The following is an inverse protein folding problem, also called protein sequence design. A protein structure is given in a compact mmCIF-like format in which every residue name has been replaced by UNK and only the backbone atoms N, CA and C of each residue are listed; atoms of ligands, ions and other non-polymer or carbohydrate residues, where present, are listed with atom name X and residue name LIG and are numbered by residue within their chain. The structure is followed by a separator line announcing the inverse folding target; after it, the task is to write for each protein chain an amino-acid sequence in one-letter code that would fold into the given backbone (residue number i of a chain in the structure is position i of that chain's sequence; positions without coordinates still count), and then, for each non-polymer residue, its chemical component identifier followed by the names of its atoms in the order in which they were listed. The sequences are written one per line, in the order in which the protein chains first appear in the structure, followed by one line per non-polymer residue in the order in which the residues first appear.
data_IF_236583044715
#
_entry.id   IF_236583044715
#
_cell.length_a   1.000
_cell.length_b   1.000
_cell.length_c   1.000
_cell.angle_alpha   90.00
_cell.angle_beta   90.00
_cell.angle_gamma   90.00
#
_symmetry.space_group_name_H-M   'P 1'
#
loop_
_entity.id
_entity.type
_entity.pdbx_description
1 polymer ?
#
# COMPACT_ATOMS: atom_id res chain seq x y z
N UNK A 1 -94.20 19.28 -120.70
CA UNK A 1 -94.51 20.30 -120.20
C UNK A 1 -95.80 21.21 -119.77
N UNK A 2 -96.11 21.42 -118.27
CA UNK A 2 -95.36 21.26 -117.36
C UNK A 2 -95.33 19.85 -116.90
N UNK A 3 -95.74 19.42 -115.66
CA UNK A 3 -95.56 19.77 -114.00
C UNK A 3 -95.28 18.99 -113.69
N UNK A 4 -94.60 19.65 -111.82
CA UNK A 4 -94.43 18.15 -111.26
C UNK A 4 -95.41 18.13 -109.87
N UNK A 5 -95.33 16.66 -109.24
CA UNK A 5 -95.81 16.66 -107.69
C UNK A 5 -95.39 17.02 -106.88
N UNK A 6 -96.19 17.75 -105.91
CA UNK A 6 -95.67 18.09 -104.44
C UNK A 6 -94.91 17.26 -103.27
N UNK A 7 -94.18 17.73 -102.75
CA UNK A 7 -93.40 17.09 -101.16
C UNK A 7 -94.22 16.11 -100.38
N UNK A 8 -93.13 14.82 -100.27
CA UNK A 8 -93.70 14.17 -99.24
C UNK A 8 -93.36 15.22 -97.84
N UNK A 9 -94.34 15.29 -96.76
CA UNK A 9 -93.82 15.82 -95.28
C UNK A 9 -93.11 14.61 -94.81
N UNK A 10 -92.56 14.76 -93.44
CA UNK A 10 -91.63 14.01 -92.79
C UNK A 10 -91.88 12.45 -91.99
N UNK A 11 -91.14 12.07 -91.80
CA UNK A 11 -91.48 10.98 -91.14
C UNK A 11 -91.56 11.50 -89.44
N UNK A 12 -92.50 11.08 -88.64
CA UNK A 12 -92.82 11.64 -87.63
C UNK A 12 -91.92 11.78 -86.62
N UNK A 13 -91.62 12.96 -85.87
CA UNK A 13 -91.49 12.42 -84.20
C UNK A 13 -91.39 11.17 -83.92
N UNK A 14 -90.99 10.69 -82.79
CA UNK A 14 -91.41 8.86 -82.02
C UNK A 14 -92.06 9.01 -81.35
N UNK A 15 -93.52 8.08 -81.74
CA UNK A 15 -94.38 8.61 -81.06
C UNK A 15 -94.33 7.83 -79.33
N UNK A 16 -93.50 7.85 -78.67
CA UNK A 16 -93.19 7.72 -77.69
C UNK A 16 -91.94 8.23 -77.27
N UNK A 17 -91.36 8.26 -75.97
CA UNK A 17 -90.61 9.00 -75.38
C UNK A 17 -89.85 8.70 -73.76
N UNK A 18 -88.80 8.87 -73.60
CA UNK A 18 -88.37 8.44 -72.17
C UNK A 18 -88.73 9.85 -71.48
N UNK A 19 -89.52 9.37 -70.32
CA UNK A 19 -89.88 10.37 -69.19
C UNK A 19 -88.84 10.13 -67.55
N UNK A 20 -88.22 11.26 -67.14
CA UNK A 20 -87.83 11.23 -65.72
C UNK A 20 -89.12 10.83 -65.13
N UNK A 21 -89.79 9.90 -64.23
CA UNK A 21 -90.60 9.99 -63.47
C UNK A 21 -90.39 10.47 -62.15
N UNK A 22 -89.35 9.90 -61.48
CA UNK A 22 -88.80 10.10 -60.00
C UNK A 22 -87.49 9.05 -59.98
N UNK A 23 -87.17 8.79 -58.96
CA UNK A 23 -85.85 7.94 -58.37
C UNK A 23 -86.10 6.53 -57.78
N UNK A 24 -85.27 5.95 -57.34
CA UNK A 24 -85.11 4.61 -56.67
C UNK A 24 -85.32 5.15 -55.74
N UNK A 25 -85.39 4.07 -54.37
CA UNK A 25 -85.00 4.59 -52.86
C UNK A 25 -83.28 4.72 -52.44
N UNK A 26 -83.21 5.39 -52.08
CA UNK A 26 -82.13 6.29 -51.56
C UNK A 26 -81.01 4.52 -51.19
N UNK A 27 -79.93 4.74 -51.43
CA UNK A 27 -78.80 3.18 -51.20
C UNK A 27 -78.64 2.86 -49.72
N UNK A 28 -79.26 4.09 -48.76
CA UNK A 28 -78.85 3.79 -47.08
C UNK A 28 -80.02 4.70 -46.79
N UNK A 29 -80.86 4.25 -45.29
CA UNK A 29 -82.28 4.58 -44.77
C UNK A 29 -81.39 5.95 -44.07
N UNK A 30 -80.23 6.02 -43.61
CA UNK A 30 -79.95 7.37 -43.32
C UNK A 30 -78.65 7.56 -43.66
N UNK A 31 -78.21 9.13 -43.43
CA UNK A 31 -76.89 9.72 -43.53
C UNK A 31 -76.87 10.25 -45.16
N UNK A 32 -75.52 9.28 -46.06
CA UNK A 32 -75.51 9.80 -46.92
C UNK A 32 -75.65 8.37 -47.71
N UNK A 33 -76.46 8.48 -48.95
CA UNK A 33 -76.52 7.44 -49.90
C UNK A 33 -76.49 7.92 -51.59
N UNK A 34 -77.31 6.97 -52.17
CA UNK A 34 -77.01 7.20 -53.81
C UNK A 34 -78.32 6.59 -54.54
N UNK A 35 -79.17 7.78 -54.72
CA UNK A 35 -80.51 6.86 -55.26
C UNK A 35 -79.91 6.79 -57.27
N UNK A 36 -80.72 6.27 -58.33
CA UNK A 36 -81.14 6.07 -59.36
C UNK A 36 -82.26 6.93 -60.38
N UNK A 37 -82.08 7.74 -61.04
CA UNK A 37 -83.30 8.35 -61.66
C UNK A 37 -84.04 6.84 -62.26
N UNK A 38 -85.49 7.34 -62.37
CA UNK A 38 -85.87 5.81 -62.93
C UNK A 38 -87.04 6.82 -64.22
N UNK A 39 -86.80 6.34 -65.30
CA UNK A 39 -87.38 6.52 -66.64
C UNK A 39 -88.22 5.38 -67.34
N UNK A 40 -89.67 5.81 -67.43
CA UNK A 40 -90.50 5.27 -67.91
C UNK A 40 -90.71 5.89 -69.88
N UNK A 41 -91.30 5.38 -70.42
CA UNK A 41 -91.33 5.57 -71.59
C UNK A 41 -93.21 6.27 -71.63
N UNK A 42 -92.80 6.90 -72.27
CA UNK A 42 -94.62 7.73 -72.07
C UNK A 42 -95.01 8.30 -73.44
N UNK A 43 -96.53 7.99 -73.92
CA UNK A 43 -97.10 8.50 -75.12
C UNK A 43 -96.65 9.57 -75.66
N UNK A 44 -96.48 10.24 -76.95
CA UNK A 44 -96.86 11.91 -77.29
C UNK A 44 -97.81 11.91 -77.47
N UNK A 45 -99.15 11.42 -77.74
CA UNK A 45 -100.39 11.88 -77.93
C UNK A 45 -101.05 11.67 -76.92
N UNK A 46 -101.42 10.63 -76.37
CA UNK A 46 -102.29 10.19 -74.87
C UNK A 46 -101.88 10.60 -73.49
N UNK A 47 -100.41 11.00 -73.21
CA UNK A 47 -99.53 11.11 -72.35
C UNK A 47 -99.75 10.21 -71.41
N UNK A 48 -99.81 8.69 -71.30
CA UNK A 48 -99.96 7.53 -70.86
C UNK A 48 -98.73 6.47 -71.16
N UNK A 49 -98.48 5.96 -69.96
CA UNK A 49 -97.62 4.99 -69.65
C UNK A 49 -97.40 3.83 -70.42
N UNK A 50 -96.36 3.71 -71.43
CA UNK A 50 -96.14 2.59 -72.95
C UNK A 50 -94.89 1.36 -72.48
N UNK A 51 -95.31 0.12 -73.00
CA UNK A 51 -93.87 -0.17 -72.76
C UNK A 51 -92.68 -0.28 -72.81
N UNK A 52 -91.71 -0.22 -72.26
CA UNK A 52 -90.23 -0.01 -72.63
C UNK A 52 -89.77 -0.05 -73.96
N UNK A 53 -90.10 -0.77 -74.79
CA UNK A 53 -90.06 -1.66 -76.07
C UNK A 53 -90.66 -0.09 -77.02
N UNK A 54 -91.87 0.39 -76.71
CA UNK A 54 -92.26 1.59 -77.55
C UNK A 54 -91.37 2.77 -77.68
N UNK A 55 -90.36 2.55 -76.63
CA UNK A 55 -89.51 3.72 -76.19
C UNK A 55 -87.97 3.12 -77.32
N UNK A 56 -88.00 1.95 -77.47
CA UNK A 56 -86.20 1.27 -78.39
C UNK A 56 -85.72 1.97 -79.09
N UNK A 57 -86.45 2.96 -79.70
CA UNK A 57 -86.11 3.35 -81.00
C UNK A 57 -85.27 4.85 -80.37
N UNK A 58 -85.48 5.00 -79.30
CA UNK A 58 -84.74 6.61 -78.68
C UNK A 58 -83.97 6.42 -77.21
N UNK A 59 -82.86 6.66 -77.49
CA UNK A 59 -81.54 6.28 -76.45
C UNK A 59 -81.91 6.90 -75.03
N UNK A 60 -82.15 5.74 -74.25
CA UNK A 60 -82.38 5.83 -72.86
C UNK A 60 -81.39 6.55 -72.19
N UNK A 61 -82.25 7.48 -71.42
CA UNK A 61 -80.81 8.52 -70.66
C UNK A 61 -80.36 7.97 -69.94
N UNK A 62 -79.11 8.27 -69.50
CA UNK A 62 -78.27 7.64 -68.27
C UNK A 62 -78.82 7.28 -66.67
N UNK A 63 -78.68 6.25 -66.01
CA UNK A 63 -79.10 6.27 -64.98
C UNK A 63 -78.40 5.91 -63.89
N UNK A 64 -77.44 7.40 -64.36
CA UNK A 64 -76.26 7.25 -62.97
C UNK A 64 -76.29 7.70 -61.97
N UNK A 65 -75.88 7.11 -60.96
CA UNK A 65 -76.10 7.51 -59.26
C UNK A 65 -75.98 8.45 -58.85
N UNK A 66 -76.83 9.53 -58.50
CA UNK A 66 -77.20 10.44 -57.87
C UNK A 66 -77.39 10.65 -56.60
N UNK A 67 -76.35 11.29 -55.78
CA UNK A 67 -76.64 11.58 -53.98
C UNK A 67 -77.76 11.99 -53.66
N UNK A 68 -78.03 11.10 -52.54
CA UNK A 68 -79.17 11.29 -51.98
C UNK A 68 -78.73 11.73 -50.32
N UNK A 69 -79.60 12.66 -49.76
CA UNK A 69 -79.09 12.77 -48.32
C UNK A 69 -80.82 12.40 -47.30
N UNK A 70 -80.29 11.27 -46.81
CA UNK A 70 -81.34 10.81 -45.78
C UNK A 70 -81.12 11.50 -44.47
N UNK A 71 -81.99 11.42 -43.56
CA UNK A 71 -82.29 12.01 -42.26
C UNK A 71 -80.92 11.30 -41.75
N UNK A 72 -80.36 12.41 -40.63
CA UNK A 72 -79.00 11.74 -39.59
C UNK A 72 -79.16 10.33 -39.07
N UNK A 73 -78.07 9.53 -39.54
CA UNK A 73 -78.25 8.06 -38.92
C UNK A 73 -78.24 7.78 -36.94
N UNK A 74 -78.79 7.47 -36.33
CA UNK A 74 -78.31 6.83 -34.81
C UNK A 74 -76.86 7.41 -35.07
N UNK A 75 -76.67 8.68 -33.63
CA UNK A 75 -75.56 8.34 -33.08
C UNK A 75 -74.89 7.00 -32.59
N UNK A 76 -73.86 6.92 -32.55
CA UNK A 76 -72.92 6.02 -31.82
C UNK A 76 -71.37 6.07 -30.97
N UNK A 77 -71.38 5.57 -30.18
CA UNK A 77 -69.83 5.27 -29.26
C UNK A 77 -68.91 4.69 -29.89
N UNK A 78 -67.84 5.82 -30.34
CA UNK A 78 -66.78 5.41 -31.02
C UNK A 78 -65.33 5.96 -29.73
N UNK A 79 -65.24 4.55 -29.94
CA UNK A 79 -64.22 3.95 -28.90
C UNK A 79 -62.17 4.64 -30.00
N UNK A 80 -61.68 5.53 -29.09
CA UNK A 80 -60.32 5.41 -29.12
C UNK A 80 -59.10 4.73 -28.92
N UNK A 81 -57.81 4.92 -29.14
CA UNK A 81 -57.08 3.94 -29.19
C UNK A 81 -57.19 3.99 -27.51
N UNK A 82 -56.04 2.91 -26.98
CA UNK A 82 -55.80 2.96 -25.45
C UNK A 82 -54.46 3.48 -25.18
N UNK A 83 -54.80 4.02 -23.72
CA UNK A 83 -53.54 4.63 -23.54
C UNK A 83 -52.28 4.04 -23.04
N UNK A 84 -50.96 3.85 -22.70
CA UNK A 84 -50.21 3.15 -22.33
C UNK A 84 -50.45 2.39 -20.59
N UNK A 85 -49.89 1.35 -20.46
CA UNK A 85 -50.11 0.90 -19.05
C UNK A 85 -49.91 1.25 -18.23
N UNK A 86 -50.81 1.93 -16.94
CA UNK A 86 -50.33 2.58 -15.27
C UNK A 86 -48.97 2.45 -15.12
N UNK A 87 -48.30 1.15 -15.11
CA UNK A 87 -47.16 0.64 -14.60
C UNK A 87 -46.50 0.29 -15.69
N UNK A 88 -45.01 0.20 -15.67
CA UNK A 88 -44.12 -0.02 -16.30
C UNK A 88 -44.04 -1.78 -16.33
N UNK A 89 -44.75 -2.33 -15.33
CA UNK A 89 -44.42 -3.71 -14.80
C UNK A 89 -45.81 -4.14 -13.82
N UNK A 90 -46.15 -5.23 -14.20
CA UNK A 90 -46.66 -5.83 -12.72
C UNK A 90 -48.72 -5.71 -14.02
N UNK A 91 -49.68 -5.92 -12.68
CA UNK A 91 -51.00 -5.61 -12.94
C UNK A 91 -51.42 -4.23 -12.69
N UNK A 92 -51.91 -3.50 -14.24
CA UNK A 92 -52.20 -2.08 -14.50
C UNK A 92 -53.27 -1.81 -14.94
N UNK A 93 -53.41 -0.83 -15.42
CA UNK A 93 -54.59 -0.06 -15.72
C UNK A 93 -54.60 0.43 -17.48
N UNK A 94 -55.10 0.33 -18.45
CA UNK A 94 -55.19 1.30 -18.95
C UNK A 94 -56.25 2.41 -19.72
N UNK A 95 -56.60 3.49 -20.55
CA UNK A 95 -57.50 4.46 -20.26
C UNK A 95 -57.42 4.52 -21.65
N UNK A 96 -59.04 4.88 -22.22
CA UNK A 96 -59.67 4.81 -23.63
C UNK A 96 -60.65 6.23 -23.47
N UNK A 97 -60.94 7.16 -24.82
CA UNK A 97 -61.73 8.01 -24.52
C UNK A 97 -62.57 6.94 -25.43
N UNK A 98 -63.90 8.30 -25.37
CA UNK A 98 -65.33 7.87 -25.90
C UNK A 98 -65.71 8.85 -26.93
N UNK A 99 -65.30 8.75 -28.20
CA UNK A 99 -66.33 10.37 -29.41
C UNK A 99 -67.86 9.30 -29.38
N UNK A 100 -68.93 10.38 -29.03
CA UNK A 100 -70.14 9.98 -29.36
C UNK A 100 -70.28 10.68 -30.98
N UNK A 101 -70.47 9.65 -32.13
CA UNK A 101 -70.58 9.96 -33.43
C UNK A 101 -71.74 9.76 -34.16
N UNK A 102 -71.98 10.96 -35.12
CA UNK A 102 -73.05 10.54 -35.94
C UNK A 102 -73.13 11.16 -37.10
N UNK A 103 -73.39 10.19 -38.21
CA UNK A 103 -73.74 10.32 -39.74
C UNK A 103 -74.49 10.89 -40.12
N UNK A 104 -74.17 12.54 -41.06
CA UNK A 104 -74.98 13.37 -41.56
C UNK A 104 -74.82 13.14 -42.87
N UNK A 105 -75.66 13.74 -43.93
CA UNK A 105 -75.13 14.22 -45.24
C UNK A 105 -74.07 14.56 -45.61
N UNK A 106 -73.28 15.28 -44.53
CA UNK A 106 -72.14 15.94 -45.22
C UNK A 106 -71.24 14.98 -44.68
N UNK A 107 -71.04 13.84 -44.14
CA UNK A 107 -70.44 13.14 -43.60
C UNK A 107 -70.42 12.20 -42.04
N UNK A 108 -69.64 12.02 -41.39
CA UNK A 108 -69.55 11.64 -39.97
C UNK A 108 -69.05 12.75 -39.51
N UNK A 109 -69.55 13.06 -38.20
CA UNK A 109 -68.98 14.34 -37.40
C UNK A 109 -69.27 13.75 -35.96
N UNK A 110 -68.28 14.90 -34.65
CA UNK A 110 -68.23 14.22 -33.31
C UNK A 110 -69.40 15.08 -32.65
N UNK A 111 -70.28 14.72 -32.05
CA UNK A 111 -71.48 15.27 -31.26
C UNK A 111 -71.48 15.09 -29.92
N UNK A 112 -72.35 15.69 -29.30
CA UNK A 112 -72.62 16.24 -27.96
C UNK A 112 -72.82 14.45 -26.90
N UNK A 113 -71.91 14.30 -26.32
CA UNK A 113 -72.15 12.69 -25.68
C UNK A 113 -73.43 12.09 -24.53
N UNK A 114 -74.37 13.80 -24.84
CA UNK A 114 -75.64 13.34 -24.09
C UNK A 114 -76.78 12.56 -25.39
N UNK A 115 -76.11 12.88 -26.65
CA UNK A 115 -76.84 12.26 -27.91
C UNK A 115 -76.83 10.29 -27.96
N UNK A 116 -75.69 9.97 -27.50
CA UNK A 116 -75.48 8.42 -27.17
C UNK A 116 -75.27 8.29 -25.72
N UNK A 117 -76.05 9.20 -24.88
CA UNK A 117 -76.12 9.05 -23.60
C UNK A 117 -77.53 7.48 -22.94
N UNK A 118 -78.07 7.36 -23.72
CA UNK A 118 -79.13 6.28 -24.09
C UNK A 118 -78.63 4.74 -24.54
N UNK A 119 -77.18 4.91 -24.96
CA UNK A 119 -76.85 3.75 -25.40
C UNK A 119 -76.03 3.26 -24.46
N UNK A 120 -75.34 1.86 -23.79
CA UNK A 120 -74.47 1.17 -24.08
C UNK A 120 -73.16 2.00 -23.70
N UNK A 121 -72.59 2.47 -22.61
CA UNK A 121 -71.07 2.64 -23.23
C UNK A 121 -69.98 1.51 -22.84
N UNK A 122 -68.90 1.80 -23.98
CA UNK A 122 -68.15 0.56 -23.73
C UNK A 122 -67.16 0.74 -22.68
N UNK A 123 -66.50 0.30 -22.24
CA UNK A 123 -65.51 0.08 -21.77
C UNK A 123 -64.36 1.15 -21.35
N UNK A 124 -63.79 2.05 -20.64
CA UNK A 124 -63.48 3.33 -20.85
C UNK A 124 -62.02 3.33 -19.82
N UNK A 125 -62.01 1.97 -19.41
CA UNK A 125 -61.16 0.99 -18.57
C UNK A 125 -60.37 -0.06 -18.47
N UNK A 126 -59.47 -0.58 -19.21
CA UNK A 126 -58.77 -2.09 -18.99
C UNK A 126 -57.89 -2.43 -18.27
N UNK A 127 -58.05 -3.84 -17.57
CA UNK A 127 -56.57 -4.01 -16.85
C UNK A 127 -56.01 -4.80 -17.69
N UNK A 128 -54.35 -3.85 -17.83
CA UNK A 128 -53.24 -4.08 -18.53
C UNK A 128 -52.33 -5.47 -17.74
N UNK A 129 -51.46 -6.64 -18.10
CA UNK A 129 -50.73 -7.37 -17.58
C UNK A 129 -49.37 -7.10 -17.68
N UNK A 130 -48.75 -6.61 -17.47
CA UNK A 130 -47.34 -6.97 -18.00
C UNK A 130 -46.40 -7.60 -17.33
N UNK A 131 -44.89 -7.68 -17.49
CA UNK A 131 -43.76 -8.74 -16.70
C UNK A 131 -43.92 -8.39 -15.28
N UNK A 132 -43.91 -9.18 -14.25
CA UNK A 132 -43.73 -9.27 -13.06
C UNK A 132 -42.29 -8.21 -12.48
N UNK A 133 -42.61 -7.51 -11.53
CA UNK A 133 -41.92 -6.39 -10.85
C UNK A 133 -40.62 -6.83 -10.30
N UNK A 134 -39.82 -6.51 -10.37
CA UNK A 134 -38.85 -7.00 -9.56
C UNK A 134 -38.91 -6.51 -8.43
N UNK A 135 -38.59 -7.44 -7.46
CA UNK A 135 -38.67 -7.16 -6.19
C UNK A 135 -37.41 -7.14 -5.43
N UNK A 136 -37.18 -6.89 -3.73
CA UNK A 136 -36.09 -6.56 -3.26
C UNK A 136 -35.97 -7.88 -2.19
N UNK A 137 -34.36 -8.22 -2.58
CA UNK A 137 -34.41 -9.95 -1.64
C UNK A 137 -33.10 -9.12 -0.72
N UNK A 138 -32.62 -9.89 0.30
CA UNK A 138 -31.93 -10.04 1.29
C UNK A 138 -30.97 -11.01 0.72
N UNK A 139 -29.88 -10.43 -0.26
CA UNK A 139 -28.61 -11.17 -0.22
C UNK A 139 -27.73 -12.05 0.59
N UNK A 140 -27.83 -11.43 2.16
CA UNK A 140 -27.24 -11.56 3.22
C UNK A 140 -27.29 -11.31 4.21
N UNK A 141 -26.79 -12.36 5.32
CA UNK A 141 -27.29 -12.29 6.83
C UNK A 141 -26.49 -11.09 7.46
N UNK A 142 -27.03 -10.01 8.37
CA UNK A 142 -26.36 -9.09 9.03
C UNK A 142 -24.73 -9.17 9.42
N UNK A 143 -23.63 -8.68 8.87
CA UNK A 143 -22.56 -8.52 9.31
C UNK A 143 -22.16 -8.34 11.12
N UNK A 144 -21.09 -8.58 11.29
CA UNK A 144 -20.87 -8.04 12.35
C UNK A 144 -20.73 -6.54 12.82
N UNK A 145 -21.23 -6.62 13.70
CA UNK A 145 -21.07 -4.77 14.44
C UNK A 145 -19.46 -3.93 13.98
N UNK A 146 -20.06 -2.76 13.63
CA UNK A 146 -18.10 -2.31 13.36
C UNK A 146 -17.85 -2.24 14.43
N UNK A 147 -17.87 -1.60 15.79
CA UNK A 147 -17.70 -1.77 17.00
C UNK A 147 -17.47 -2.98 17.61
N UNK A 148 -16.58 -3.31 19.07
CA UNK A 148 -16.41 -4.45 20.11
C UNK A 148 -17.15 -4.19 21.23
N UNK A 149 -17.55 -2.83 21.08
CA UNK A 149 -18.26 -2.18 22.93
C UNK A 149 -18.98 -0.91 21.77
N UNK A 150 -20.00 -0.49 22.60
CA UNK A 150 -21.15 1.07 22.42
C UNK A 150 -21.58 0.93 20.94
N UNK A 151 -22.00 2.13 20.78
CA UNK A 151 -22.86 2.01 19.31
C UNK A 151 -22.47 1.78 17.81
N UNK A 152 -22.37 1.17 17.58
CA UNK A 152 -21.91 0.72 15.67
C UNK A 152 -23.31 0.79 15.05
N UNK A 153 -22.74 -0.01 13.69
CA UNK A 153 -23.68 -0.22 12.76
C UNK A 153 -22.93 -2.02 12.38
N UNK A 154 -24.71 -2.43 11.82
CA UNK A 154 -24.18 -3.58 11.27
C UNK A 154 -24.85 -3.60 9.90
N UNK A 155 -23.88 -4.30 8.57
CA UNK A 155 -24.53 -3.75 6.70
C UNK A 155 -24.98 -5.37 6.75
N UNK A 156 -26.19 -5.25 5.80
CA UNK A 156 -26.46 -6.56 5.08
C UNK A 156 -26.50 -6.21 3.35
N UNK A 157 -26.43 -7.27 2.16
CA UNK A 157 -26.90 -6.97 1.12
C UNK A 157 -28.20 -6.95 0.91
N UNK A 158 -28.48 -5.79 0.27
CA UNK A 158 -30.17 -5.67 -0.36
C UNK A 158 -29.99 -5.57 -1.98
N UNK A 159 -30.81 -6.26 -2.30
CA UNK A 159 -30.26 -6.05 -4.30
C UNK A 159 -31.74 -6.02 -4.84
N UNK A 160 -32.32 -5.52 -5.45
CA UNK A 160 -33.25 -5.60 -6.88
C UNK A 160 -32.89 -6.52 -7.67
N UNK A 161 -33.78 -7.41 -7.72
CA UNK A 161 -34.07 -9.36 -8.48
C UNK A 161 -35.27 -9.11 -9.35
N UNK A 162 -34.64 -9.03 -10.57
CA UNK A 162 -35.63 -9.26 -11.46
C UNK A 162 -36.40 -11.05 -11.37
N UNK A 163 -37.79 -10.89 -12.36
CA UNK A 163 -38.34 -12.52 -12.60
C UNK A 163 -37.69 -13.63 -12.85
N UNK A 164 -36.53 -13.24 -13.57
CA UNK A 164 -35.59 -14.81 -13.57
C UNK A 164 -34.54 -14.88 -12.37
N UNK A 165 -34.38 -13.61 -11.61
CA UNK A 165 -33.52 -13.96 -10.22
C UNK A 165 -32.01 -12.79 -10.69
N UNK A 166 -32.13 -12.88 -11.61
CA UNK A 166 -30.95 -12.12 -12.43
C UNK A 166 -30.76 -10.19 -11.35
N UNK A 167 -29.57 -9.79 -11.37
CA UNK A 167 -29.82 -8.47 -10.28
C UNK A 167 -30.00 -7.48 -11.65
N UNK A 168 -30.95 -6.63 -11.11
CA UNK A 168 -31.89 -5.25 -11.72
C UNK A 168 -31.70 -3.66 -11.21
N UNK A 169 -32.10 -3.05 -12.34
CA UNK A 169 -32.22 -1.33 -11.47
C UNK A 169 -33.42 -1.25 -10.34
N UNK A 170 -32.88 -0.81 -9.15
CA UNK A 170 -33.36 -0.53 -8.26
C UNK A 170 -34.86 0.29 -8.96
N UNK A 171 -34.72 0.40 -10.16
CA UNK A 171 -36.47 1.60 -10.53
C UNK A 171 -37.17 0.61 -10.73
N UNK A 172 -36.71 -0.54 -10.68
CA UNK A 172 -37.79 -1.69 -11.18
C UNK A 172 -38.61 -1.70 -9.98
N UNK A 173 -37.79 -2.15 -8.98
CA UNK A 173 -38.28 -2.57 -7.22
C UNK A 173 -38.69 -1.31 -6.73
N UNK A 174 -38.77 -0.09 -7.11
CA UNK A 174 -39.54 0.95 -6.56
C UNK A 174 -40.85 1.16 -6.49
N UNK A 175 -41.58 0.55 -7.60
CA UNK A 175 -42.69 0.22 -7.70
C UNK A 175 -43.50 -0.68 -6.95
N UNK A 176 -42.50 -1.75 -5.86
CA UNK A 176 -42.85 -2.82 -5.50
C UNK A 176 -42.81 -2.17 -3.67
N UNK A 177 -42.88 -3.50 -2.42
CA UNK A 177 -42.84 -3.18 -1.24
C UNK A 177 -41.40 -2.04 -1.05
N UNK A 178 -41.51 -1.66 0.08
CA UNK A 178 -39.96 -0.29 0.01
C UNK A 178 -38.82 -1.65 0.61
N UNK A 179 -37.73 -0.52 0.19
CA UNK A 179 -36.78 -1.09 0.32
C UNK A 179 -36.06 -2.00 1.92
N UNK A 180 -35.69 -2.82 2.06
CA UNK A 180 -35.49 -3.64 3.52
C UNK A 180 -34.10 -2.98 4.09
N UNK A 181 -34.29 -2.23 5.37
CA UNK A 181 -33.25 -2.03 5.64
C UNK A 181 -31.46 -2.43 5.86
N UNK A 182 -30.56 -1.34 4.50
CA UNK A 182 -29.48 -2.25 4.41
C UNK A 182 -28.17 -1.67 5.18
N UNK A 183 -28.26 -1.37 6.25
CA UNK A 183 -28.03 -0.81 7.49
C UNK A 183 -28.93 -1.11 8.70
N UNK A 184 -28.21 -1.57 9.86
CA UNK A 184 -28.96 -1.02 11.15
C UNK A 184 -27.81 -0.99 12.26
N UNK A 185 -28.20 0.00 13.39
CA UNK A 185 -27.89 0.28 14.43
C UNK A 185 -27.56 -0.94 15.89
N UNK A 186 -26.30 -1.19 16.22
CA UNK A 186 -26.45 -2.15 17.07
C UNK A 186 -25.05 -1.29 18.53
N UNK A 187 -25.91 -1.94 20.10
CA UNK A 187 -25.11 -1.31 20.65
C UNK A 187 -24.50 -3.19 21.06
N UNK A 188 -23.37 -2.80 21.35
CA UNK A 188 -22.48 -3.53 21.84
C UNK A 188 -21.68 -3.61 23.41
N UNK A 189 -22.73 -2.69 24.20
CA UNK A 189 -22.94 -2.21 25.21
C UNK A 189 -21.92 -0.90 25.72
N UNK A 190 -21.54 -1.06 27.30
CA UNK A 190 -20.90 0.30 27.51
C UNK A 190 -19.30 0.10 27.35
N UNK A 191 -18.62 1.32 26.72
CA UNK A 191 -17.46 0.44 26.23
C UNK A 191 -16.09 1.77 27.23
N UNK A 192 -16.27 0.37 28.05
CA UNK A 192 -15.27 0.86 29.42
C UNK A 192 -13.45 0.94 29.01
N UNK A 193 -12.77 1.39 29.90
CA UNK A 193 -11.50 1.71 29.54
C UNK A 193 -11.09 1.13 30.88
N UNK A 194 -10.48 -0.10 31.23
CA UNK A 194 -10.04 -1.02 31.95
C UNK A 194 -8.51 -1.63 32.15
N UNK A 195 -7.74 -1.93 33.00
CA UNK A 195 -6.89 -2.01 33.25
C UNK A 195 -6.47 -4.15 32.73
N UNK A 196 -6.19 -4.44 31.99
CA UNK A 196 -5.64 -5.79 31.60
C UNK A 196 -4.28 -5.81 32.15
N UNK A 197 -4.27 -6.81 32.48
CA UNK A 197 -2.76 -7.71 32.76
C UNK A 197 -2.51 -9.48 31.91
N UNK A 198 -1.11 -9.37 32.01
CA UNK A 198 -1.09 -10.69 31.54
C UNK A 198 -1.00 -11.63 32.61
N UNK A 199 -0.65 -12.91 32.98
CA UNK A 199 -0.20 -14.04 33.77
C UNK A 199 1.47 -13.46 34.08
N UNK A 200 1.74 -14.21 35.28
CA UNK A 200 2.97 -13.84 35.94
C UNK A 200 3.68 -14.53 35.01
N UNK A 201 5.78 -14.05 35.38
CA UNK A 201 6.39 -14.35 33.94
C UNK A 201 6.97 -16.13 34.66
N UNK A 202 6.61 -16.81 34.44
CA UNK A 202 6.91 -18.26 34.37
C UNK A 202 8.15 -18.71 35.88
N UNK A 203 9.17 -17.83 35.17
CA UNK A 203 10.45 -18.17 36.12
C UNK A 203 10.51 -16.87 36.83
N UNK A 204 10.94 -16.85 37.79
CA UNK A 204 11.91 -15.68 39.10
C UNK A 204 12.58 -15.31 38.19
N UNK A 205 13.42 -13.82 38.69
CA UNK A 205 14.19 -13.16 38.25
C UNK A 205 15.65 -13.95 39.31
N UNK A 206 15.42 -14.57 39.76
CA UNK A 206 16.48 -15.25 40.78
C UNK A 206 16.18 -16.77 40.66
N UNK A 207 16.78 -17.75 40.08
CA UNK A 207 17.55 -19.15 40.20
C UNK A 207 17.40 -19.70 41.63
N UNK A 208 17.79 -19.18 42.86
CA UNK A 208 17.54 -18.94 44.10
C UNK A 208 17.31 -17.95 45.04
N UNK A 209 16.69 -17.79 46.40
CA UNK A 209 16.79 -17.15 47.25
C UNK A 209 15.26 -16.54 46.95
N UNK A 210 15.57 -14.82 47.28
CA UNK A 210 14.34 -14.00 46.82
C UNK A 210 14.41 -13.36 45.39
N UNK A 211 13.50 -13.33 44.41
CA UNK A 211 13.28 -12.58 43.19
C UNK A 211 11.86 -12.16 43.18
N UNK A 212 11.83 -11.63 41.59
CA UNK A 212 10.86 -10.86 41.23
C UNK A 212 10.20 -12.10 40.21
N UNK A 213 8.45 -11.90 40.01
CA UNK A 213 7.94 -12.38 38.86
C UNK A 213 7.54 -10.71 37.96
N UNK A 214 7.68 -10.68 37.31
CA UNK A 214 6.96 -9.55 36.16
C UNK A 214 5.82 -10.30 35.48
N UNK A 215 4.82 -9.43 35.15
CA UNK A 215 3.54 -9.29 33.81
C UNK A 215 3.37 -7.90 33.88
N UNK A 216 2.58 -8.12 32.12
CA UNK A 216 2.02 -6.38 31.18
C UNK A 216 0.99 -6.44 32.19
N UNK A 217 0.84 -5.09 32.19
CA UNK A 217 -0.08 -4.35 32.85
C UNK A 217 -0.33 -3.35 31.64
N UNK A 218 -1.48 -3.04 31.23
CA UNK A 218 -1.75 -2.37 29.79
C UNK A 218 -3.40 -1.77 30.14
N UNK A 219 -3.50 -0.61 29.86
CA UNK A 219 -4.75 0.33 29.94
C UNK A 219 -5.22 0.29 28.81
N UNK A 220 -6.52 -0.21 28.38
CA UNK A 220 -6.76 -0.78 26.97
C UNK A 220 -8.30 0.36 27.14
N UNK A 221 -8.53 1.03 26.45
CA UNK A 221 -9.91 1.85 25.78
C UNK A 221 -10.56 1.17 24.44
N UNK A 222 -11.84 0.47 25.02
CA UNK A 222 -12.33 -0.09 23.92
C UNK A 222 -12.61 0.52 22.76
N UNK A 223 -12.30 1.88 22.49
CA UNK A 223 -12.94 3.08 21.73
C UNK A 223 -11.84 3.05 20.39
N UNK A 224 -10.93 2.25 20.17
CA UNK A 224 -9.97 2.58 19.37
C UNK A 224 -10.83 2.15 17.63
N UNK A 225 -11.43 2.69 17.01
CA UNK A 225 -12.12 2.65 15.92
C UNK A 225 -11.12 2.87 14.57
N UNK A 226 -10.44 1.76 14.19
CA UNK A 226 -9.70 2.08 12.55
C UNK A 226 -10.53 2.69 11.73
N UNK A 227 -10.84 3.68 11.84
CA UNK A 227 -11.49 4.76 10.51
C UNK A 227 -10.33 5.43 9.87
N UNK A 228 -10.21 5.49 8.54
CA UNK A 228 -9.08 6.10 7.91
C UNK A 228 -9.91 7.39 7.48
N UNK A 229 -9.76 8.58 8.24
CA UNK A 229 -10.27 10.34 7.96
C UNK A 229 -11.46 10.45 8.06
N UNK A 230 -11.58 11.16 9.18
CA UNK A 230 -12.03 12.72 9.61
C UNK A 230 -11.70 13.75 10.66
N UNK A 231 -11.18 15.02 10.34
CA UNK A 231 -10.41 15.50 11.44
C UNK A 231 -11.63 15.88 12.43
N UNK A 232 -11.00 16.73 13.34
CA UNK A 232 -11.22 17.48 14.31
C UNK A 232 -13.06 17.96 14.66
N UNK A 233 -13.49 17.66 16.09
CA UNK A 233 -14.25 18.32 17.13
C UNK A 233 -14.73 17.05 17.68
N UNK A 234 -14.30 17.09 18.88
CA UNK A 234 -14.70 16.36 20.32
C UNK A 234 -13.82 15.71 21.21
N UNK A 235 -13.79 17.01 22.24
CA UNK A 235 -12.68 16.85 23.36
C UNK A 235 -13.77 15.71 23.86
N UNK A 236 -13.64 14.32 23.77
CA UNK A 236 -13.19 13.24 24.74
C UNK A 236 -12.31 13.15 25.51
N UNK A 237 -12.18 13.10 26.71
CA UNK A 237 -11.13 13.22 27.66
C UNK A 237 -10.37 11.86 27.57
N UNK A 238 -9.01 11.82 27.22
CA UNK A 238 -8.27 10.93 27.16
C UNK A 238 -8.22 10.14 28.12
N UNK A 239 -9.01 8.44 28.00
CA UNK A 239 -9.84 8.11 28.82
C UNK A 239 -8.73 7.20 29.71
N UNK A 240 -7.59 7.78 29.90
CA UNK A 240 -6.81 6.96 31.13
C UNK A 240 -6.93 6.26 32.14
N UNK A 241 -6.73 4.89 32.29
CA UNK A 241 -7.49 4.23 33.23
C UNK A 241 -6.94 4.38 34.90
N UNK A 242 -8.00 4.66 35.81
CA UNK A 242 -7.78 4.93 37.06
C UNK A 242 -6.15 5.14 37.73
N UNK A 243 -5.40 5.42 38.33
CA UNK A 243 -4.08 4.85 38.28
C UNK A 243 -4.48 4.07 40.08
N UNK A 244 -5.12 4.36 40.85
CA UNK A 244 -5.34 4.05 41.77
C UNK A 244 -5.49 2.20 41.84
N UNK A 245 -6.91 1.69 40.84
CA UNK A 245 -6.55 0.95 40.04
C UNK A 245 -5.67 -0.45 39.34
N UNK A 246 -4.89 0.30 39.23
CA UNK A 246 -3.64 -0.59 38.38
C UNK A 246 -3.33 -1.13 39.06
N UNK A 247 -3.08 -2.52 38.87
CA UNK A 247 -2.85 -4.05 39.15
C UNK A 247 -1.60 -3.75 39.18
N UNK A 248 -0.47 -4.56 40.48
CA UNK A 248 0.62 -4.54 40.36
C UNK A 248 1.29 -5.12 39.13
N UNK A 249 2.22 -4.83 38.59
CA UNK A 249 3.33 -5.31 37.55
C UNK A 249 4.55 -6.27 38.08
N UNK A 250 4.74 -6.01 39.10
CA UNK A 250 5.73 -6.64 40.02
C UNK A 250 5.24 -7.55 41.23
N UNK A 251 5.68 -8.48 41.07
CA UNK A 251 5.44 -9.31 42.98
C UNK A 251 7.05 -10.09 43.19
N UNK A 252 7.26 -10.37 44.82
CA UNK A 252 8.07 -11.33 45.11
C UNK A 252 7.78 -12.74 45.01
N UNK A 253 8.95 -13.36 44.86
CA UNK A 253 9.37 -15.25 44.50
C UNK A 253 9.88 -15.53 45.17
N UNK A 254 9.98 -16.55 46.05
CA UNK A 254 11.41 -17.22 46.33
C UNK A 254 11.16 -19.06 46.48
N UNK A 255 12.62 -18.83 45.96
CA UNK A 255 13.17 -19.94 45.62
C UNK A 255 13.92 -21.22 46.33
N UNK A 256 13.45 -21.19 47.60
CA UNK A 256 14.48 -21.90 48.02
C UNK A 256 15.67 -21.15 48.80
N UNK A 257 16.81 -21.60 49.98
CA UNK A 257 17.94 -20.84 49.89
C UNK A 257 19.05 -21.89 49.01
N UNK A 258 19.69 -20.70 48.79
CA UNK A 258 20.79 -20.37 47.81
C UNK A 258 21.95 -21.48 48.40
N UNK A 259 22.42 -22.53 47.61
CA UNK A 259 23.53 -23.15 48.06
C UNK A 259 24.75 -22.34 47.24
N UNK A 260 26.21 -22.15 48.06
CA UNK A 260 27.00 -22.24 47.36
C UNK A 260 27.86 -22.72 46.48
N UNK A 261 27.91 -22.58 45.24
CA UNK A 261 29.04 -23.13 43.88
C UNK A 261 30.21 -22.45 43.72
N UNK A 262 30.99 -23.16 43.01
CA UNK A 262 31.94 -22.46 42.59
C UNK A 262 32.76 -23.28 41.65
N UNK A 263 32.97 -21.62 40.87
CA UNK A 263 33.68 -22.24 39.37
C UNK A 263 34.86 -21.40 38.83
N UNK A 264 35.88 -21.32 37.86
CA UNK A 264 36.58 -20.68 37.48
C UNK A 264 36.30 -19.65 36.36
N UNK A 265 36.75 -18.22 36.59
CA UNK A 265 36.62 -17.20 36.17
C UNK A 265 37.83 -16.75 35.09
N UNK A 266 37.75 -16.09 34.21
CA UNK A 266 38.43 -15.43 33.26
C UNK A 266 38.71 -14.41 32.94
N UNK A 267 39.64 -13.79 33.10
CA UNK A 267 39.63 -12.57 32.79
C UNK A 267 39.85 -11.84 31.76
N UNK A 268 40.08 -10.87 30.78
CA UNK A 268 40.58 -10.49 29.41
C UNK A 268 41.92 -11.02 29.22
N UNK A 269 42.32 -11.44 27.98
CA UNK A 269 43.38 -11.84 27.74
C UNK A 269 44.57 -9.87 27.27
N UNK A 270 45.56 -10.35 28.17
CA UNK A 270 46.65 -9.38 28.17
C UNK A 270 47.09 -9.20 26.61
N UNK A 271 47.69 -8.10 26.69
CA UNK A 271 48.79 -8.05 25.64
C UNK A 271 49.76 -9.14 24.86
N UNK A 272 49.08 -9.02 23.81
CA UNK A 272 50.44 -10.07 22.77
C UNK A 272 51.95 -9.63 22.71
N UNK A 273 52.93 -10.75 23.59
CA UNK A 273 54.27 -10.93 23.84
C UNK A 273 54.69 -10.66 22.75
N UNK A 274 54.68 -10.55 21.76
CA UNK A 274 55.02 -10.18 20.77
C UNK A 274 54.56 -9.11 20.04
N UNK A 275 55.02 -7.68 19.48
CA UNK A 275 54.40 -6.31 18.65
C UNK A 275 54.01 -7.19 17.33
N UNK A 276 54.88 -7.71 16.71
CA UNK A 276 54.77 -8.13 15.61
C UNK A 276 55.30 -9.86 15.29
N UNK A 277 54.61 -10.52 14.35
CA UNK A 277 54.92 -11.79 14.24
C UNK A 277 54.22 -12.91 14.93
N UNK A 278 54.71 -13.78 15.39
CA UNK A 278 53.83 -14.91 16.54
C UNK A 278 53.88 -14.45 18.17
N UNK A 279 53.27 -14.87 19.03
CA UNK A 279 53.43 -14.32 20.47
C UNK A 279 52.57 -15.44 21.17
N UNK A 280 52.38 -14.71 22.53
CA UNK A 280 51.37 -15.23 23.28
C UNK A 280 51.01 -14.40 24.25
N UNK A 281 49.50 -14.61 24.63
CA UNK A 281 48.92 -13.98 25.04
C UNK A 281 48.70 -14.31 26.40
N UNK A 282 48.45 -13.78 27.69
CA UNK A 282 47.95 -14.13 29.08
C UNK A 282 47.22 -13.56 29.53
N UNK A 283 45.62 -14.49 30.18
CA UNK A 283 44.82 -14.01 31.05
C UNK A 283 44.57 -14.46 32.67
N UNK A 284 44.16 -14.00 33.64
CA UNK A 284 44.27 -14.20 34.79
C UNK A 284 43.43 -14.99 35.14
N UNK A 285 43.26 -16.15 35.75
CA UNK A 285 42.49 -17.35 36.53
C UNK A 285 41.92 -17.34 37.59
N UNK A 286 40.90 -17.07 37.94
CA UNK A 286 40.27 -16.81 39.48
C UNK A 286 39.43 -17.81 40.01
N UNK A 287 39.13 -18.72 41.21
CA UNK A 287 38.44 -19.54 41.70
C UNK A 287 37.57 -18.68 42.66
N UNK A 288 35.90 -18.40 41.96
CA UNK A 288 35.00 -17.58 42.18
C UNK A 288 33.98 -18.25 42.96
N UNK A 289 33.59 -18.51 44.12
CA UNK A 289 32.54 -18.78 44.71
C UNK A 289 30.92 -18.44 44.43
N UNK A 290 29.91 -18.85 43.85
CA UNK A 290 28.67 -18.37 43.80
C UNK A 290 27.64 -18.47 45.04
N UNK A 291 27.05 -17.42 45.76
CA UNK A 291 25.97 -17.65 46.43
C UNK A 291 25.15 -16.63 45.49
N UNK A 292 24.26 -17.18 45.08
CA UNK A 292 22.82 -16.52 44.89
C UNK A 292 23.43 -15.24 43.56
N UNK A 293 23.38 -14.08 44.43
CA UNK A 293 23.57 -13.22 43.10
C UNK A 293 25.22 -12.34 43.08
N UNK A 294 25.69 -13.47 44.22
CA UNK A 294 26.98 -12.70 44.32
C UNK A 294 28.38 -13.54 44.18
N UNK A 295 29.59 -12.36 44.02
CA UNK A 295 30.46 -13.57 43.87
C UNK A 295 31.65 -13.37 44.66
N UNK A 296 32.02 -13.89 44.94
CA UNK A 296 33.70 -13.75 46.24
C UNK A 296 34.33 -14.56 45.44
N UNK A 297 35.74 -14.15 45.46
CA UNK A 297 36.94 -14.84 45.23
C UNK A 297 38.02 -15.58 46.34
N UNK A 298 37.88 -17.08 45.52
CA UNK A 298 38.10 -17.76 47.12
C UNK A 298 39.49 -19.01 46.37
N UNK A 299 40.21 -18.94 47.34
CA UNK A 299 41.47 -19.77 47.10
C UNK A 299 41.37 -21.01 45.58
N UNK A 300 41.85 -20.55 44.67
CA UNK A 300 42.34 -21.91 43.69
C UNK A 300 42.04 -23.56 44.08
N UNK A 301 42.23 -23.93 44.92
CA UNK A 301 41.68 -25.41 45.75
C UNK A 301 40.46 -25.50 45.34
N UNK A 302 39.63 -24.49 45.72
CA UNK A 302 38.36 -24.75 45.69
C UNK A 302 37.86 -25.02 44.51
N UNK A 303 38.25 -24.80 43.41
CA UNK A 303 37.72 -25.01 42.14
C UNK A 303 38.96 -26.05 41.39
N UNK A 304 39.04 -27.07 41.86
CA UNK A 304 40.55 -28.12 41.73
C UNK A 304 39.80 -29.06 40.78
N UNK A 305 38.67 -29.58 41.77
CA UNK A 305 37.36 -30.40 40.61
C UNK A 305 37.20 -30.27 39.17
N UNK A 306 37.23 -28.83 38.83
CA UNK A 306 36.68 -28.14 37.43
C UNK A 306 37.74 -27.86 36.53
N UNK A 307 37.76 -28.44 35.27
CA UNK A 307 38.52 -28.33 34.44
C UNK A 307 39.23 -27.01 34.27
N UNK A 308 40.36 -26.66 34.70
CA UNK A 308 40.69 -25.17 34.73
C UNK A 308 41.30 -24.63 33.04
N UNK A 309 40.48 -23.68 32.53
CA UNK A 309 40.88 -23.00 31.76
C UNK A 309 41.89 -22.49 30.95
N UNK A 310 42.81 -22.33 29.74
CA UNK A 310 43.93 -22.41 29.37
C UNK A 310 44.22 -20.81 30.04
N UNK A 311 45.57 -20.61 30.56
CA UNK A 311 45.76 -19.21 30.93
C UNK A 311 46.44 -18.34 30.23
N UNK A 312 47.03 -19.34 28.60
CA UNK A 312 47.66 -18.82 27.73
C UNK A 312 47.44 -19.00 26.48
N UNK A 313 47.29 -18.51 25.36
CA UNK A 313 46.89 -18.58 23.93
C UNK A 313 47.88 -18.10 23.39
N UNK A 314 48.11 -18.57 22.15
CA UNK A 314 48.38 -18.01 20.82
C UNK A 314 47.88 -16.65 20.49
N UNK A 315 48.74 -16.01 19.89
CA UNK A 315 48.15 -14.58 19.43
C UNK A 315 49.15 -13.86 18.14
N UNK A 316 48.66 -13.24 17.46
CA UNK A 316 49.27 -13.02 15.85
C UNK A 316 50.00 -11.20 16.17
N UNK A 317 50.43 -10.49 16.06
CA UNK A 317 50.83 -9.38 16.15
C UNK A 317 51.15 -8.86 14.73
N UNK A 318 51.26 -7.70 14.39
CA UNK A 318 51.14 -7.06 13.22
C UNK A 318 52.30 -7.77 12.40
N UNK A 319 52.25 -7.55 10.67
CA UNK A 319 53.49 -8.01 10.56
C UNK A 319 54.94 -7.50 10.36
N UNK A 320 55.40 -7.92 10.76
CA UNK A 320 57.06 -7.68 11.26
C UNK A 320 57.49 -6.45 10.13
N UNK A 321 58.13 -5.24 10.28
CA UNK A 321 58.76 -4.63 9.28
C UNK A 321 60.13 -4.37 9.24
N UNK A 322 60.90 -4.60 7.94
CA UNK A 322 62.36 -4.80 7.83
C UNK A 322 62.57 -3.02 8.09
N UNK A 323 63.77 -3.51 9.09
CA UNK A 323 64.41 -1.90 9.60
C UNK A 323 65.95 -2.00 9.12
N UNK A 324 66.33 -0.42 9.07
CA UNK A 324 67.55 0.03 9.30
C UNK A 324 68.51 -0.58 10.03
N UNK A 325 69.58 -0.87 9.94
CA UNK A 325 70.73 -1.51 11.11
C UNK A 325 71.97 -0.48 10.19
N UNK A 326 72.77 -0.19 11.37
CA UNK A 326 73.68 0.63 11.05
C UNK A 326 75.38 -0.25 12.10
N UNK A 327 76.38 -0.05 11.47
CA UNK A 327 78.02 -0.60 11.96
C UNK A 327 78.04 0.55 12.88
N UNK A 328 78.99 0.41 13.76
CA UNK A 328 79.93 1.57 14.62
C UNK A 328 80.25 2.26 13.64
N UNK A 329 80.68 3.57 14.16
CA UNK A 329 81.85 4.36 13.55
C UNK A 329 83.00 3.90 13.70
N UNK A 330 83.82 4.54 12.33
CA UNK A 330 85.19 4.26 12.33
C UNK A 330 85.50 5.07 12.91
N UNK A 331 87.11 5.05 13.18
CA UNK A 331 88.29 6.13 13.53
C UNK A 331 87.91 7.63 13.07
N UNK A 332 88.05 8.86 13.60
CA UNK A 332 87.35 9.71 12.73
C UNK A 332 89.09 9.87 12.02
N UNK A 333 88.81 10.52 10.78
CA UNK A 333 89.93 10.58 9.56
C UNK A 333 90.72 11.51 9.86
N UNK A 334 90.78 12.49 11.50
CA UNK A 334 91.83 13.82 11.66
C UNK A 334 91.53 13.49 13.34
N UNK A 335 92.66 14.02 13.93
CA UNK A 335 92.69 14.02 15.89
C UNK A 335 92.04 14.91 16.11
N UNK A 336 92.03 16.74 14.75
CA UNK A 336 91.59 17.85 15.58
C UNK A 336 91.37 18.29 13.98
N UNK A 337 90.78 19.61 14.33
CA UNK A 337 90.87 20.47 13.98
C UNK A 337 89.87 20.12 11.69
N UNK A 338 88.65 18.72 12.90
CA UNK A 338 87.77 18.95 12.50
C UNK A 338 88.06 17.17 11.10
N UNK A 339 87.38 16.16 11.24
CA UNK A 339 87.33 15.15 10.20
C UNK A 339 86.27 14.45 10.02
N UNK A 340 86.02 13.47 9.47
CA UNK A 340 84.60 12.97 8.87
C UNK A 340 84.84 11.60 9.81
N UNK A 341 83.69 10.67 10.33
CA UNK A 341 83.47 9.70 10.16
C UNK A 341 82.54 8.66 9.28
N UNK A 342 82.85 7.61 9.13
CA UNK A 342 82.13 6.69 8.32
C UNK A 342 81.54 5.56 8.88
N UNK A 343 80.42 4.80 8.41
CA UNK A 343 79.32 3.89 9.22
C UNK A 343 78.95 3.05 7.81
N UNK A 344 78.58 2.12 7.88
CA UNK A 344 77.84 1.06 6.80
C UNK A 344 76.29 0.90 7.62
N UNK A 345 75.44 1.38 6.61
CA UNK A 345 73.77 1.05 6.94
C UNK A 345 73.13 0.51 6.10
N UNK A 346 72.88 -0.56 6.05
CA UNK A 346 71.48 -1.76 5.45
C UNK A 346 70.48 -1.97 6.27
N UNK A 347 69.53 -1.60 5.10
CA UNK A 347 68.09 -2.14 5.48
C UNK A 347 68.18 -3.81 5.63
N UNK A 348 67.63 -4.50 6.36
CA UNK A 348 67.93 -5.72 7.12
C UNK A 348 65.67 -6.20 7.05
N UNK A 349 65.75 -7.57 6.68
CA UNK A 349 63.97 -8.00 6.79
C UNK A 349 64.20 -8.74 7.94
N UNK A 350 63.30 -9.00 8.25
CA UNK A 350 63.37 -9.84 9.92
C UNK A 350 64.29 -11.43 9.51
N UNK A 351 64.34 -11.89 8.89
CA UNK A 351 65.53 -13.38 8.78
C UNK A 351 66.54 -12.47 8.27
N UNK A 352 67.35 -11.42 8.77
CA UNK A 352 68.57 -10.74 8.47
C UNK A 352 68.99 -10.90 7.48
N UNK A 353 67.80 -11.36 6.30
CA UNK A 353 68.70 -10.89 4.59
C UNK A 353 68.44 -9.41 4.14
N UNK A 354 69.37 -8.85 3.25
CA UNK A 354 69.50 -7.54 2.82
C UNK A 354 68.11 -7.40 2.63
N UNK A 355 67.44 -6.24 2.40
CA UNK A 355 66.23 -5.51 2.31
C UNK A 355 66.02 -4.91 1.38
N UNK A 356 65.35 -4.24 0.70
CA UNK A 356 65.01 -2.60 0.19
C UNK A 356 63.91 -1.72 0.58
N UNK A 357 62.85 -2.82 1.32
CA UNK A 357 61.70 -2.04 1.48
C UNK A 357 61.49 -1.03 2.84
N UNK A 358 62.82 -0.90 3.56
CA UNK A 358 62.62 0.20 4.64
C UNK A 358 62.89 1.46 4.26
N UNK A 359 62.25 2.41 4.84
CA UNK A 359 61.49 3.50 4.85
C UNK A 359 62.94 4.25 4.99
N UNK A 360 63.17 5.24 3.49
CA UNK A 360 64.00 6.15 3.21
C UNK A 360 64.81 7.24 4.07
N UNK A 361 63.57 7.75 4.33
CA UNK A 361 63.76 9.05 5.60
C UNK A 361 64.00 8.80 6.72
N UNK A 362 64.37 7.18 7.28
CA UNK A 362 64.62 6.70 8.21
C UNK A 362 65.73 6.35 8.57
N UNK A 363 66.41 6.58 7.30
CA UNK A 363 68.17 5.86 6.97
C UNK A 363 69.23 6.85 8.11
N UNK A 364 69.55 5.98 8.81
CA UNK A 364 70.82 6.64 9.79
C UNK A 364 71.66 7.03 8.66
N UNK A 365 72.29 7.99 8.81
CA UNK A 365 72.91 8.74 8.35
C UNK A 365 74.60 7.91 8.24
N UNK A 366 75.12 7.98 6.94
CA UNK A 366 76.25 6.44 6.95
C UNK A 366 77.50 7.39 6.62
N UNK A 367 77.59 9.21 7.57
CA UNK A 367 78.75 9.95 7.51
C UNK A 367 78.24 11.02 8.96
N UNK A 368 79.18 11.17 9.39
CA UNK A 368 79.30 12.49 10.69
C UNK A 368 80.92 13.26 10.63
N UNK A 369 80.37 15.11 10.78
CA UNK A 369 81.93 15.57 11.46
C UNK A 369 82.22 14.91 13.24
N UNK A 370 83.33 14.79 13.13
CA UNK A 370 84.26 14.62 14.33
C UNK A 370 85.36 15.35 14.59
N UNK A 371 85.59 15.32 15.96
CA UNK A 371 87.13 15.96 15.91
C UNK A 371 87.34 17.24 15.67
N UNK A 372 85.90 18.23 15.53
CA UNK A 372 86.27 20.18 15.72
C UNK A 372 86.61 20.80 16.59
N UNK A 373 87.59 19.80 17.94
CA UNK A 373 88.62 20.86 18.33
C UNK A 373 89.73 20.94 18.30
N UNK A 374 90.37 22.08 17.75
CA UNK A 374 91.80 22.25 17.73
C UNK A 374 92.97 21.40 18.89
N UNK A 375 93.60 21.05 18.32
CA UNK A 375 94.79 20.37 18.70
C UNK A 375 95.76 21.33 19.88
N UNK A 376 96.01 21.18 21.16
CA UNK A 376 96.58 21.90 22.06
C UNK A 376 97.70 20.64 23.02
N UNK A 377 98.85 21.60 22.98
CA UNK A 377 100.22 20.78 23.25
C UNK A 377 100.21 20.25 24.84
N UNK A 378 100.35 19.25 25.48
CA UNK A 378 100.88 18.80 26.61
C UNK A 378 100.69 19.22 28.02
N UNK A 379 100.25 18.61 29.12
CA UNK A 379 100.01 19.26 30.67
C UNK A 379 101.16 19.16 31.70
N UNK A 380 101.18 19.70 32.28
CA UNK A 380 102.35 20.72 33.66
C UNK A 380 103.00 19.23 34.62
N UNK A 381 103.81 19.92 34.80
CA UNK A 381 105.28 19.75 35.08
C UNK A 381 105.52 19.66 36.79
N UNK A 382 104.51 19.39 37.76
CA UNK A 382 104.45 20.07 39.05
C UNK A 382 103.96 18.15 39.66
N UNK A 383 104.50 17.58 39.17
CA UNK A 383 103.94 15.95 39.90
C UNK A 383 105.01 15.39 41.17
N UNK A 384 104.57 15.22 42.35
CA UNK A 384 106.10 14.17 43.06
C UNK A 384 104.78 12.91 43.75
N UNK A 385 105.64 12.09 43.74
CA UNK A 385 105.90 10.39 44.23
C UNK A 385 104.97 10.81 46.07
N UNK A 386 103.54 9.90 45.79
CA UNK A 386 103.48 10.03 47.26
C UNK A 386 103.52 8.59 48.02
N UNK A 387 104.58 7.81 47.29
CA UNK A 387 105.20 6.25 48.33
C UNK A 387 106.49 6.25 48.02
N UNK A 388 107.11 5.41 49.07
CA UNK A 388 108.67 5.19 48.91
C UNK A 388 108.88 3.92 48.01
N UNK A 389 107.65 3.13 47.74
CA UNK A 389 107.87 2.23 46.99
C UNK A 389 107.77 2.12 45.43
N UNK A 390 107.53 3.64 44.86
CA UNK A 390 107.27 4.21 44.03
C UNK A 390 108.16 3.48 42.69
N UNK A 391 109.76 2.95 43.27
CA UNK A 391 110.55 2.83 42.09
C UNK A 391 110.46 0.89 41.88
N UNK A 392 109.62 0.03 43.29
CA UNK A 392 109.28 -1.36 42.69
C UNK A 392 107.85 -1.10 41.41
N UNK A 393 107.29 -0.18 41.75
CA UNK A 393 106.09 -0.27 40.65
C UNK A 393 106.39 0.27 38.71
N UNK A 394 107.42 0.82 39.32
CA UNK A 394 108.49 1.28 37.86
C UNK A 394 109.33 -0.38 37.23
N UNK A 395 109.84 -1.20 38.22
CA UNK A 395 110.27 -2.59 37.80
C UNK A 395 109.48 -3.25 37.52
N UNK A 396 108.28 -3.15 37.94
CA UNK A 396 107.16 -4.40 37.62
C UNK A 396 106.22 -3.87 36.88
N UNK A 397 106.22 -2.94 36.38
CA UNK A 397 105.62 -2.43 35.39
C UNK A 397 104.27 -2.12 35.06
N UNK A 398 103.65 -1.52 36.37
CA UNK A 398 102.50 -1.50 37.38
C UNK A 398 101.94 0.10 36.86
N UNK A 399 102.97 1.04 36.53
CA UNK A 399 102.81 2.47 35.34
C UNK A 399 101.80 2.15 34.55
N UNK A 400 101.24 1.07 33.95
CA UNK A 400 99.84 1.17 32.89
C UNK A 400 98.37 1.30 33.89
N UNK A 401 98.18 1.30 35.16
CA UNK A 401 97.31 1.63 36.04
C UNK A 401 96.94 3.00 36.36
N UNK A 402 95.49 3.28 36.31
CA UNK A 402 95.72 4.93 36.79
C UNK A 402 95.92 5.08 38.20
N UNK A 403 95.61 3.86 39.46
CA UNK A 403 95.81 4.16 40.33
C UNK A 403 97.39 4.41 40.86
N UNK A 404 98.17 3.90 40.09
CA UNK A 404 99.83 4.13 39.83
C UNK A 404 100.46 5.40 39.57
N UNK A 405 99.90 5.25 37.99
CA UNK A 405 100.32 6.84 38.01
C UNK A 405 100.27 8.05 38.51
N UNK A 406 98.96 7.95 39.15
CA UNK A 406 98.39 9.09 40.40
C UNK A 406 99.34 8.84 41.24
N UNK A 407 99.53 7.90 41.89
CA UNK A 407 100.09 7.73 43.38
C UNK A 407 101.94 7.53 42.95
N UNK A 408 102.29 7.42 42.10
CA UNK A 408 103.78 7.26 41.72
C UNK A 408 103.96 8.06 40.29
N UNK A 409 103.12 9.59 40.39
CA UNK A 409 103.67 10.06 38.92
C UNK A 409 104.57 10.52 38.69
N UNK A 410 105.78 10.92 39.55
CA UNK A 410 106.68 11.57 38.76
C UNK A 410 108.08 10.20 38.44
N UNK A 411 107.87 9.17 39.36
CA UNK A 411 108.34 7.89 38.93
C UNK A 411 107.71 6.68 37.62
N UNK A 412 106.38 7.51 37.47
CA UNK A 412 106.36 6.48 35.87
C UNK A 412 106.22 7.75 35.16
N UNK A 413 106.48 8.85 35.24
CA UNK A 413 106.47 10.00 33.98
C UNK A 413 107.89 9.84 32.89
N UNK A 414 109.16 9.35 34.29
CA UNK A 414 110.37 9.07 33.45
C UNK A 414 109.79 7.46 32.18
N UNK A 415 109.21 6.62 33.12
CA UNK A 415 108.74 5.52 32.22
C UNK A 415 107.83 6.07 30.67
N UNK A 416 106.91 6.80 30.98
CA UNK A 416 106.42 7.42 29.81
C UNK A 416 106.88 7.70 28.68
N UNK A 417 108.24 8.73 29.37
CA UNK A 417 108.89 9.68 28.46
C UNK A 417 110.22 8.59 27.65
N UNK A 418 110.27 7.54 28.39
CA UNK A 418 111.39 6.33 27.45
C UNK A 418 110.92 5.55 26.68
N UNK A 419 109.20 5.62 26.08
CA UNK A 419 109.10 4.94 24.53
C UNK A 419 108.70 5.99 23.63
N UNK A 420 109.46 6.24 22.82
CA UNK A 420 109.34 5.95 21.53
C UNK A 420 110.45 5.29 20.51
N UNK A 421 109.78 3.82 20.17
CA UNK A 421 110.05 3.66 18.88
C UNK A 421 110.00 2.58 18.32
N UNK A 422 108.58 2.68 17.25
CA UNK A 422 108.75 1.49 16.58
C UNK A 422 109.63 0.80 15.68
N UNK A 423 110.03 -0.38 15.67
CA UNK A 423 110.60 -1.06 14.26
C UNK A 423 110.05 -0.78 13.53
N UNK A 424 110.14 -0.84 12.22
CA UNK A 424 109.15 -1.25 11.09
C UNK A 424 109.09 -2.42 10.33
#
# INVERSE_FOLDING_TARGET
MPAPPHPRTPLGSPAAYWKRVGHSACSASCGKGVWRPIFLCISRESGEELDERSCAAGARPPASPEPCHGTPCPPYWEAGEWTSCSRSCGPGTQHRQLQCRQEFGGGGSSVPPERCGHLPRPNITQSCQLRLCGHWEVGSPWSQCSVRCGRGQRSRQVRCVGNNGDEVSEQECASGPPQPPSREACDMGPCTTAWFHSDWSSKCSAECGTGIQRRSVVCLGSGAALGPGQGEAGAGTGQSCPTGSRPPDMRACSLGPCERTWRWYTGPWGECSSECGSGTQRRDIICVSKLGTEFNVTSPSNCSHLPRPPALQPCQGQACQDRWFSTPWSPCSRSCQGGTQTREVQCLSTNQTLSTRCPPQLRPSRKRPCNSQPCSQRPDDQCKDSSPHCPLVVQARLCVYPYYTATCCRSCAHVLERSPQDPS
#
